data_IF_518940749338
#
_entry.id   IF_518940749338
#
_cell.length_a   1.000
_cell.length_b   1.000
_cell.length_c   1.000
_cell.angle_alpha   90.00
_cell.angle_beta   90.00
_cell.angle_gamma   90.00
#
_symmetry.space_group_name_H-M   'P 1'
#
loop_
_entity.id
_entity.type
_entity.pdbx_description
1 polymer ?
#
# COMPACT_ATOMS: atom_id res chain seq x y z
N UNK A 1 2.56 14.42 -36.02
CA UNK A 1 3.84 13.70 -35.18
C UNK A 1 2.92 12.00 -34.75
N UNK A 2 1.27 12.58 -34.88
CA UNK A 2 0.68 11.52 -34.65
C UNK A 2 0.64 10.03 -35.28
N UNK A 3 0.83 11.09 -36.82
CA UNK A 3 0.97 9.90 -37.95
C UNK A 3 2.40 9.52 -38.12
N UNK A 4 3.63 10.04 -37.73
CA UNK A 4 4.58 9.35 -37.89
C UNK A 4 5.36 8.55 -36.65
N UNK A 5 4.73 8.87 -35.82
CA UNK A 5 5.05 7.32 -34.66
C UNK A 5 4.36 6.30 -35.02
N UNK A 6 2.50 6.01 -35.65
CA UNK A 6 2.09 5.17 -35.82
C UNK A 6 2.60 4.40 -37.27
N UNK A 7 3.34 5.15 -37.89
CA UNK A 7 4.12 4.24 -39.37
C UNK A 7 5.29 4.27 -38.19
N UNK A 8 5.64 4.35 -37.50
CA UNK A 8 7.16 4.12 -37.09
C UNK A 8 6.99 2.01 -36.95
N UNK A 9 5.89 2.61 -35.80
CA UNK A 9 5.20 1.16 -35.19
C UNK A 9 4.77 0.31 -36.19
N UNK A 10 4.38 0.41 -37.23
CA UNK A 10 3.40 -0.65 -38.33
C UNK A 10 5.14 -0.94 -39.08
N UNK A 11 6.28 -0.30 -38.79
CA UNK A 11 7.39 -0.91 -39.82
C UNK A 11 8.16 -2.13 -38.78
N UNK A 12 8.46 -1.42 -37.66
CA UNK A 12 8.54 -2.27 -36.39
C UNK A 12 7.80 -3.42 -36.22
N UNK A 13 6.45 -3.42 -36.58
CA UNK A 13 5.91 -4.92 -36.30
C UNK A 13 6.30 -6.03 -37.65
N UNK A 14 6.42 -5.20 -38.74
CA UNK A 14 6.72 -6.01 -39.86
C UNK A 14 7.93 -6.61 -39.73
N UNK A 15 9.44 -5.61 -39.50
CA UNK A 15 10.43 -6.24 -39.35
C UNK A 15 10.31 -7.11 -38.02
N UNK A 16 9.39 -7.37 -36.81
CA UNK A 16 9.78 -8.54 -35.86
C UNK A 16 8.73 -9.85 -36.56
N UNK A 17 8.00 -9.30 -37.29
CA UNK A 17 7.09 -10.87 -38.29
C UNK A 17 8.39 -11.19 -39.12
N UNK A 18 9.15 -10.47 -39.81
CA UNK A 18 9.78 -11.06 -40.48
C UNK A 18 11.41 -11.88 -40.08
N UNK A 19 11.66 -11.30 -38.79
CA UNK A 19 12.47 -12.05 -38.45
C UNK A 19 12.04 -13.07 -37.44
N UNK A 20 11.23 -13.54 -37.21
CA UNK A 20 10.49 -14.35 -36.30
C UNK A 20 10.33 -15.61 -37.63
N UNK A 21 10.04 -15.46 -39.04
CA UNK A 21 9.80 -16.14 -39.93
C UNK A 21 11.28 -16.75 -40.14
N UNK A 22 12.32 -15.63 -40.26
CA UNK A 22 13.74 -16.31 -40.44
C UNK A 22 14.10 -17.38 -39.31
N UNK A 23 13.75 -16.89 -38.15
CA UNK A 23 14.11 -17.58 -37.04
C UNK A 23 13.29 -19.05 -36.92
N UNK A 24 12.48 -19.35 -37.33
CA UNK A 24 10.98 -20.48 -37.57
C UNK A 24 11.60 -21.21 -38.13
N UNK A 25 12.75 -20.56 -39.17
CA UNK A 25 13.28 -21.70 -40.46
C UNK A 25 14.44 -21.99 -39.55
N UNK A 26 14.40 -23.07 -38.71
CA UNK A 26 15.40 -23.97 -37.96
C UNK A 26 16.05 -24.28 -38.84
N UNK A 27 17.71 -23.66 -39.12
CA UNK A 27 19.01 -24.55 -39.87
C UNK A 27 18.52 -25.67 -38.73
N UNK A 28 18.76 -26.80 -39.89
CA UNK A 28 19.09 -27.92 -40.03
C UNK A 28 20.35 -28.32 -39.91
N UNK A 29 21.01 -27.80 -38.58
CA UNK A 29 22.79 -28.06 -38.56
C UNK A 29 22.56 -29.46 -38.13
N UNK A 30 23.12 -30.15 -39.43
CA UNK A 30 23.03 -31.59 -39.21
C UNK A 30 24.84 -32.13 -38.32
N UNK A 31 23.79 -32.74 -37.33
CA UNK A 31 24.98 -32.83 -36.44
C UNK A 31 24.98 -34.41 -35.79
N UNK A 32 25.05 -34.93 -37.22
CA UNK A 32 25.77 -36.66 -37.27
C UNK A 32 26.84 -36.66 -37.45
N UNK A 33 27.42 -35.23 -37.66
CA UNK A 33 29.29 -35.53 -37.61
C UNK A 33 29.84 -34.72 -37.00
N UNK A 34 29.31 -33.46 -35.68
CA UNK A 34 30.21 -33.07 -35.40
C UNK A 34 30.14 -33.65 -33.69
N UNK A 35 30.19 -34.11 -33.03
CA UNK A 35 30.48 -34.99 -31.81
C UNK A 35 31.77 -35.86 -32.14
N UNK A 36 31.93 -36.48 -32.99
CA UNK A 36 33.19 -36.83 -33.69
C UNK A 36 34.49 -36.11 -33.86
N UNK A 37 33.87 -35.19 -34.73
CA UNK A 37 35.34 -34.31 -34.94
C UNK A 37 35.69 -33.15 -33.64
N UNK A 38 34.52 -33.11 -33.08
CA UNK A 38 34.84 -32.68 -31.71
C UNK A 38 35.47 -33.32 -30.82
N UNK A 39 35.44 -34.56 -30.64
CA UNK A 39 35.99 -35.63 -29.98
C UNK A 39 37.06 -35.79 -30.59
N UNK A 40 37.74 -35.82 -32.05
CA UNK A 40 39.31 -35.36 -32.31
C UNK A 40 39.91 -34.30 -32.42
N UNK A 41 39.02 -33.18 -32.27
CA UNK A 41 39.80 -31.61 -31.60
C UNK A 41 40.08 -31.88 -30.48
N UNK A 42 39.64 -32.39 -29.03
CA UNK A 42 40.06 -32.09 -27.80
C UNK A 42 40.62 -33.55 -27.81
N UNK A 43 40.91 -34.77 -28.12
CA UNK A 43 42.48 -35.03 -27.98
C UNK A 43 43.38 -34.72 -28.62
N UNK A 44 43.60 -34.16 -30.02
CA UNK A 44 44.47 -33.02 -30.70
C UNK A 44 44.58 -31.87 -29.79
N UNK A 45 44.21 -31.12 -29.18
CA UNK A 45 44.50 -29.96 -28.07
C UNK A 45 45.18 -30.61 -26.88
N UNK A 46 44.36 -31.65 -26.04
CA UNK A 46 44.67 -32.54 -24.85
C UNK A 46 46.20 -32.97 -25.36
N UNK A 47 46.48 -33.46 -26.45
CA UNK A 47 48.11 -34.17 -26.67
C UNK A 47 48.94 -33.12 -26.85
N UNK A 48 48.58 -32.11 -27.34
CA UNK A 48 49.34 -30.48 -27.35
C UNK A 48 49.82 -30.29 -26.39
N UNK A 49 48.95 -29.62 -25.58
CA UNK A 49 48.73 -29.67 -24.16
C UNK A 49 49.70 -30.40 -23.06
N UNK A 50 49.57 -31.86 -23.58
CA UNK A 50 50.36 -32.83 -22.65
C UNK A 50 52.19 -32.61 -23.27
N UNK A 51 52.19 -32.47 -24.66
CA UNK A 51 53.57 -31.99 -25.47
C UNK A 51 53.90 -31.18 -24.73
N UNK A 52 53.11 -29.67 -24.65
CA UNK A 52 53.97 -28.31 -24.06
C UNK A 52 54.21 -28.67 -22.90
N UNK A 53 53.42 -29.07 -22.15
CA UNK A 53 53.55 -28.99 -20.71
C UNK A 53 55.13 -30.47 -20.41
N UNK A 54 55.04 -31.31 -21.29
CA UNK A 54 56.31 -31.81 -21.05
C UNK A 54 58.46 -31.73 -21.55
N UNK A 55 57.24 -30.39 -22.59
CA UNK A 55 58.56 -29.75 -23.41
C UNK A 55 59.02 -28.42 -22.09
N UNK A 56 57.89 -27.90 -21.49
CA UNK A 56 57.95 -26.97 -20.12
C UNK A 56 58.50 -27.70 -19.20
N UNK A 57 58.23 -28.91 -18.67
CA UNK A 57 59.18 -29.62 -17.86
C UNK A 57 60.36 -29.71 -17.83
N UNK A 58 60.84 -30.56 -19.29
CA UNK A 58 62.11 -30.47 -19.48
C UNK A 58 62.92 -29.16 -19.83
N UNK A 59 62.31 -27.95 -20.10
CA UNK A 59 62.46 -26.92 -20.09
C UNK A 59 63.24 -26.64 -18.51
N UNK A 60 62.12 -26.71 -17.33
CA UNK A 60 62.67 -26.30 -15.57
C UNK A 60 63.53 -27.53 -15.33
N UNK A 61 63.82 -28.73 -15.71
CA UNK A 61 64.61 -29.66 -15.01
C UNK A 61 65.79 -29.30 -15.91
N UNK A 62 65.91 -28.66 -17.00
CA UNK A 62 67.49 -28.58 -17.35
C UNK A 62 68.17 -26.98 -17.19
N UNK A 63 67.08 -26.41 -16.81
CA UNK A 63 67.35 -24.44 -16.17
C UNK A 63 68.03 -24.85 -15.09
N UNK A 64 68.76 -24.18 -14.47
CA UNK A 64 69.09 -23.44 -12.99
C UNK A 64 67.95 -22.83 -12.56
N UNK A 65 67.59 -21.57 -13.55
CA UNK A 65 66.50 -20.53 -12.92
C UNK A 65 65.65 -21.25 -12.37
N UNK A 66 65.16 -20.80 -11.01
CA UNK A 66 63.73 -20.93 -10.35
C UNK A 66 62.74 -19.47 -11.30
N UNK A 67 61.86 -20.12 -11.73
CA UNK A 67 60.29 -19.74 -12.09
C UNK A 67 60.47 -18.15 -11.33
N UNK A 68 60.59 -18.53 -9.73
CA UNK A 68 60.03 -16.98 -9.21
C UNK A 68 61.51 -16.28 -8.68
N UNK A 69 62.84 -16.33 -9.65
CA UNK A 69 63.96 -15.69 -9.72
C UNK A 69 63.53 -15.10 -11.14
N UNK A 70 62.88 -15.70 -11.99
CA UNK A 70 62.57 -14.99 -13.53
C UNK A 70 60.89 -14.13 -13.38
N UNK A 71 60.14 -14.46 -12.64
CA UNK A 71 58.96 -13.97 -12.23
C UNK A 71 58.75 -12.34 -11.95
N UNK A 72 60.11 -11.94 -10.81
CA UNK A 72 59.86 -10.94 -10.45
C UNK A 72 61.41 -9.83 -10.80
N UNK A 73 61.26 -8.83 -11.25
CA UNK A 73 62.65 -8.09 -11.59
C UNK A 73 63.13 -8.09 -10.21
N UNK A 74 64.66 -8.24 -10.16
CA UNK A 74 65.78 -8.24 -9.59
C UNK A 74 65.83 -6.75 -8.74
N UNK A 75 66.40 -6.27 -7.72
CA UNK A 75 66.43 -5.06 -7.27
C UNK A 75 67.72 -4.09 -7.58
N UNK A 76 68.55 -5.59 -7.97
CA UNK A 76 69.71 -4.72 -8.62
C UNK A 76 69.66 -3.92 -9.62
N UNK A 77 70.46 -2.79 -10.64
CA UNK A 77 69.23 -2.07 -11.28
C UNK A 77 70.02 -2.27 -12.14
N UNK A 78 71.59 -2.74 -12.67
CA UNK A 78 72.50 -3.73 -13.27
C UNK A 78 72.16 -5.11 -13.98
N UNK A 79 71.27 -5.95 -13.01
CA UNK A 79 70.61 -7.17 -12.98
C UNK A 79 69.20 -7.36 -13.66
N UNK A 80 68.45 -6.14 -13.09
CA UNK A 80 67.01 -5.60 -13.77
C UNK A 80 67.45 -5.44 -15.47
N UNK A 81 68.06 -4.96 -15.86
CA UNK A 81 68.31 -3.93 -17.31
C UNK A 81 68.77 -5.20 -17.36
N UNK A 82 69.72 -6.07 -17.50
CA UNK A 82 69.55 -7.80 -18.23
C UNK A 82 68.38 -8.17 -18.21
N UNK A 83 67.90 -8.53 -17.10
CA UNK A 83 66.27 -9.31 -17.44
C UNK A 83 65.42 -8.41 -18.51
N UNK A 84 65.28 -6.72 -18.46
CA UNK A 84 64.33 -5.99 -19.34
C UNK A 84 64.80 -5.99 -20.89
N UNK A 85 66.11 -6.34 -21.04
CA UNK A 85 66.68 -6.85 -22.49
C UNK A 85 66.64 -8.34 -22.99
N UNK A 86 66.50 -9.22 -21.67
CA UNK A 86 66.35 -10.89 -22.79
C UNK A 86 65.09 -10.87 -22.67
N UNK A 87 63.95 -9.96 -21.51
CA UNK A 87 62.70 -9.90 -21.82
C UNK A 87 61.98 -9.47 -23.10
N UNK A 88 62.78 -8.23 -23.65
CA UNK A 88 62.30 -7.42 -24.46
C UNK A 88 62.91 -8.32 -25.85
N UNK A 89 63.74 -8.74 -26.17
CA UNK A 89 64.31 -9.75 -27.21
C UNK A 89 63.25 -10.96 -27.01
N UNK A 90 63.03 -11.71 -25.92
CA UNK A 90 62.08 -12.88 -26.00
C UNK A 90 60.40 -12.32 -26.80
N UNK A 91 60.13 -11.38 -26.57
CA UNK A 91 58.63 -10.67 -26.98
C UNK A 91 59.10 -10.32 -28.42
N UNK A 92 60.58 -9.77 -28.69
CA UNK A 92 60.46 -9.72 -30.29
C UNK A 92 60.30 -10.88 -31.24
N UNK A 93 61.35 -11.91 -30.50
CA UNK A 93 61.57 -13.27 -31.17
C UNK A 93 60.17 -14.03 -31.31
N UNK A 94 58.97 -13.66 -30.36
CA UNK A 94 58.15 -14.63 -30.08
C UNK A 94 56.98 -13.64 -31.32
N UNK A 95 56.69 -12.46 -31.08
CA UNK A 95 55.19 -11.76 -31.93
C UNK A 95 55.62 -12.43 -33.37
N UNK A 96 56.56 -12.48 -34.57
CA UNK A 96 56.56 -12.89 -35.72
C UNK A 96 55.67 -14.22 -35.79
N UNK A 97 56.00 -15.29 -34.66
CA UNK A 97 55.54 -16.63 -34.81
C UNK A 97 54.11 -16.63 -34.34
N UNK A 98 53.88 -17.46 -35.67
CA UNK A 98 52.48 -17.70 -35.67
C UNK A 98 51.68 -18.98 -34.25
N UNK A 99 50.66 -18.22 -33.56
CA UNK A 99 50.45 -19.04 -32.88
C UNK A 99 49.91 -20.38 -33.40
N UNK A 100 49.42 -21.24 -32.99
CA UNK A 100 48.99 -22.73 -33.42
C UNK A 100 47.47 -21.82 -33.39
N UNK A 101 47.03 -22.07 -34.53
CA UNK A 101 45.24 -22.69 -35.34
C UNK A 101 45.17 -24.13 -35.41
N UNK A 102 44.17 -24.39 -34.72
CA UNK A 102 43.47 -25.24 -34.87
C UNK A 102 43.26 -25.42 -36.56
N UNK A 103 42.93 -26.71 -37.10
CA UNK A 103 42.71 -26.65 -38.92
C UNK A 103 41.47 -26.58 -39.15
N UNK A 104 41.54 -25.74 -39.98
CA UNK A 104 39.85 -25.29 -40.77
C UNK A 104 39.05 -26.36 -40.60
N UNK A 105 38.86 -27.85 -40.46
CA UNK A 105 37.93 -29.04 -40.57
C UNK A 105 37.91 -28.61 -38.81
N UNK A 106 38.34 -28.22 -38.02
CA UNK A 106 38.06 -28.17 -36.56
C UNK A 106 36.64 -27.35 -36.02
N UNK A 107 35.71 -27.85 -35.44
CA UNK A 107 34.22 -27.08 -34.87
C UNK A 107 34.72 -26.27 -34.03
N UNK A 108 36.22 -25.78 -33.62
CA UNK A 108 36.55 -24.95 -32.04
C UNK A 108 35.80 -23.55 -32.90
N UNK A 109 36.13 -23.13 -33.83
CA UNK A 109 36.40 -21.60 -34.18
C UNK A 109 34.19 -21.44 -33.94
N UNK A 110 33.75 -22.22 -34.51
CA UNK A 110 32.34 -22.40 -34.77
C UNK A 110 31.55 -22.10 -33.22
N UNK A 111 31.71 -23.34 -31.92
CA UNK A 111 31.26 -23.59 -31.35
C UNK A 111 32.54 -22.22 -30.19
N UNK A 112 33.23 -21.29 -30.60
CA UNK A 112 33.63 -20.47 -29.92
C UNK A 112 32.76 -19.19 -30.26
N UNK A 113 32.60 -19.04 -31.44
CA UNK A 113 31.47 -18.30 -32.09
C UNK A 113 29.93 -18.32 -31.10
N UNK A 114 29.54 -19.61 -31.37
CA UNK A 114 28.42 -20.01 -30.85
C UNK A 114 28.63 -19.24 -29.22
N UNK A 115 29.42 -20.08 -28.83
CA UNK A 115 29.26 -19.49 -27.24
C UNK A 115 29.76 -17.94 -26.90
N UNK A 116 30.29 -17.46 -27.63
CA UNK A 116 30.61 -15.95 -27.34
C UNK A 116 29.11 -15.30 -28.13
N UNK A 117 28.63 -15.71 -29.17
CA UNK A 117 26.92 -15.36 -29.22
C UNK A 117 26.19 -15.44 -28.50
N UNK A 118 25.85 -16.91 -27.57
CA UNK A 118 24.92 -17.22 -26.64
C UNK A 118 25.71 -16.10 -25.30
N UNK A 119 26.55 -15.76 -24.63
CA UNK A 119 26.62 -15.00 -23.46
C UNK A 119 26.82 -13.49 -23.77
N UNK A 120 26.65 -13.05 -24.94
CA UNK A 120 26.53 -11.90 -25.67
C UNK A 120 25.23 -11.75 -25.60
N UNK A 121 24.38 -12.60 -26.19
CA UNK A 121 22.47 -12.73 -25.99
C UNK A 121 22.26 -12.69 -24.43
N UNK A 122 23.07 -13.18 -23.73
CA UNK A 122 22.62 -13.47 -22.50
C UNK A 122 22.81 -11.97 -21.62
N UNK A 123 23.64 -11.60 -22.05
CA UNK A 123 24.54 -10.18 -21.13
C UNK A 123 23.94 -9.05 -21.91
N UNK A 124 23.00 -8.86 -23.46
CA UNK A 124 22.31 -7.97 -23.76
C UNK A 124 20.86 -8.69 -23.20
N UNK A 125 20.28 -9.37 -23.10
CA UNK A 125 18.75 -10.09 -22.05
C UNK A 125 18.73 -9.06 -20.96
N UNK A 126 19.67 -9.93 -20.35
CA UNK A 126 20.22 -8.96 -18.64
C UNK A 126 20.37 -7.66 -18.60
N UNK A 127 21.10 -6.71 -19.81
CA UNK A 127 21.17 -5.74 -19.69
C UNK A 127 19.84 -4.40 -20.15
N UNK A 128 19.04 -5.25 -21.00
CA UNK A 128 17.69 -4.84 -21.21
C UNK A 128 16.67 -4.66 -19.89
N UNK A 129 16.97 -5.55 -19.09
CA UNK A 129 15.97 -5.68 -18.26
C UNK A 129 16.53 -4.94 -17.42
N UNK A 130 17.76 -4.41 -17.03
CA UNK A 130 17.87 -3.66 -15.97
C UNK A 130 18.01 -1.92 -16.20
N UNK A 131 17.77 -1.77 -17.63
CA UNK A 131 17.73 -0.64 -17.89
C UNK A 131 15.85 -0.07 -17.97
N UNK A 132 14.89 -1.29 -18.37
CA UNK A 132 13.72 -1.40 -17.81
C UNK A 132 13.66 -1.16 -16.51
N UNK A 133 14.32 -1.56 -15.91
CA UNK A 133 13.54 -1.74 -14.52
C UNK A 133 14.29 -0.53 -13.89
N UNK A 134 15.22 0.34 -14.63
CA UNK A 134 15.99 1.64 -14.33
C UNK A 134 14.56 2.44 -15.23
N UNK A 135 14.21 2.44 -16.09
CA UNK A 135 13.00 3.48 -16.84
C UNK A 135 11.95 3.76 -15.59
N UNK A 136 11.19 2.65 -15.48
CA UNK A 136 10.06 2.08 -14.86
C UNK A 136 10.41 3.27 -13.60
N UNK A 137 11.41 2.61 -12.68
CA UNK A 137 12.18 3.48 -11.71
C UNK A 137 12.07 5.16 -11.67
N UNK A 138 12.59 5.68 -12.78
CA UNK A 138 12.67 7.17 -13.41
C UNK A 138 11.52 7.68 -14.16
N UNK A 139 10.55 6.97 -14.29
CA UNK A 139 9.20 7.48 -14.72
C UNK A 139 8.42 7.44 -13.14
N UNK A 140 8.48 6.71 -12.38
CA UNK A 140 7.54 6.55 -10.99
C UNK A 140 7.84 8.22 -10.45
N UNK A 141 8.96 8.38 -10.26
CA UNK A 141 10.04 9.12 -9.50
C UNK A 141 9.86 10.68 -10.50
N UNK A 142 9.38 11.17 -11.47
CA UNK A 142 9.09 11.55 -11.98
C UNK A 142 7.64 12.45 -12.53
N UNK A 143 6.77 10.96 -12.16
CA UNK A 143 5.18 11.36 -11.67
C UNK A 143 5.56 11.77 -10.20
N UNK A 144 5.93 11.01 -9.23
CA UNK A 144 5.93 12.20 -8.30
C UNK A 144 6.26 13.19 -7.78
N UNK A 145 7.32 13.70 -8.87
CA UNK A 145 8.01 15.41 -8.81
C UNK A 145 7.07 16.06 -9.22
N UNK A 146 6.57 15.25 -10.83
CA UNK A 146 5.30 16.80 -10.89
C UNK A 146 4.78 16.70 -10.29
N UNK A 147 3.58 15.84 -9.78
CA UNK A 147 2.47 15.53 -8.41
C UNK A 147 2.73 16.72 -7.40
N UNK A 148 4.50 16.78 -6.79
CA UNK A 148 5.01 17.78 -6.23
C UNK A 148 4.80 18.62 -6.11
N UNK A 149 5.57 19.36 -7.39
CA UNK A 149 5.83 20.46 -7.93
C UNK A 149 4.21 21.18 -8.28
N UNK A 150 3.10 20.26 -8.41
CA UNK A 150 1.99 20.76 -9.02
C UNK A 150 0.58 21.46 -7.25
N UNK A 151 1.30 20.54 -6.53
CA UNK A 151 0.65 20.43 -4.79
C UNK A 151 1.48 22.08 -4.54
N UNK A 152 3.00 22.26 -4.67
CA UNK A 152 4.14 23.38 -5.00
C UNK A 152 3.27 25.12 -5.51
N UNK A 153 2.94 24.64 -6.42
CA UNK A 153 2.09 25.32 -7.25
C UNK A 153 0.88 26.01 -6.57
N UNK A 154 0.02 24.99 -6.70
CA UNK A 154 -1.39 25.13 -5.64
C UNK A 154 -1.27 26.22 -3.96
N UNK A 155 -0.26 25.68 -3.16
CA UNK A 155 -0.12 26.16 -2.07
C UNK A 155 0.96 27.41 -2.57
N UNK A 156 1.22 27.82 -3.67
CA UNK A 156 1.67 29.25 -3.71
C UNK A 156 0.41 29.84 -4.33
N UNK A 157 -0.45 29.64 -4.96
CA UNK A 157 -1.61 30.24 -5.74
C UNK A 157 -2.46 30.22 -4.27
N UNK A 158 -2.69 29.54 -3.38
CA UNK A 158 -3.33 30.01 -2.38
C UNK A 158 -2.98 30.50 -1.08
N UNK A 159 -1.52 31.03 -0.95
CA UNK A 159 -0.64 31.66 0.10
C UNK A 159 -0.67 33.22 -1.02
N UNK A 160 -0.50 33.43 -2.06
CA UNK A 160 -0.45 34.57 -2.77
C UNK A 160 -1.81 35.27 -2.51
N UNK A 161 -3.08 34.28 -2.80
CA UNK A 161 -4.28 34.97 -2.71
C UNK A 161 -5.12 35.15 -0.92
N UNK A 162 -4.31 34.49 -0.09
CA UNK A 162 -3.88 34.91 1.52
C UNK A 162 -3.26 36.34 1.54
N UNK A 163 -1.93 36.63 1.05
CA UNK A 163 -1.62 37.71 1.44
C UNK A 163 -2.07 38.73 0.45
N UNK A 164 -2.92 38.88 -0.56
CA UNK A 164 -3.61 39.81 -1.10
C UNK A 164 -4.84 39.83 -0.53
N UNK A 165 -5.47 38.87 0.22
CA UNK A 165 -6.77 39.18 1.58
C UNK A 165 -5.85 40.18 2.71
N UNK A 166 -4.90 39.65 2.87
CA UNK A 166 -4.19 40.32 4.25
C UNK A 166 -4.03 41.63 4.17
N UNK A 167 -3.60 42.17 2.75
CA UNK A 167 -2.86 43.25 2.78
C UNK A 167 -4.14 44.54 2.79
N UNK A 168 -5.35 43.81 1.63
CA UNK A 168 -6.22 44.55 2.02
C UNK A 168 -7.48 44.75 3.26
N UNK A 169 -6.98 43.57 4.35
CA UNK A 169 -7.91 43.65 5.18
C UNK A 169 -6.79 44.60 6.62
N UNK A 170 -5.23 44.63 6.23
CA UNK A 170 -4.61 46.04 6.92
C UNK A 170 -5.05 47.23 6.37
N UNK A 171 -5.22 47.16 5.12
CA UNK A 171 -5.81 48.65 4.44
C UNK A 171 -7.01 48.97 4.77
N UNK A 172 -8.07 47.98 5.10
CA UNK A 172 -9.93 48.61 5.80
C UNK A 172 -9.51 49.03 6.79
N UNK A 173 -8.80 47.82 7.48
CA UNK A 173 -8.53 48.11 9.32
C UNK A 173 -8.13 49.59 9.64
N UNK A 174 -7.14 49.48 8.50
CA UNK A 174 -6.21 51.21 8.68
C UNK A 174 -6.85 52.15 8.69
N UNK A 175 -8.04 52.11 8.10
CA UNK A 175 -9.02 53.24 7.64
C UNK A 175 -10.56 53.37 8.72
N UNK A 176 -10.45 52.42 9.46
CA UNK A 176 -11.68 51.84 10.65
C UNK A 176 -11.19 52.72 11.60
N UNK A 177 -11.98 53.03 12.94
CA UNK A 177 -12.02 53.48 13.99
C UNK A 177 -12.00 51.99 15.08
N UNK A 178 -11.36 51.39 16.10
CA UNK A 178 -10.91 50.75 17.23
C UNK A 178 -12.37 50.18 17.69
N UNK A 179 -13.09 51.29 17.67
CA UNK A 179 -14.51 51.17 18.30
C UNK A 179 -15.41 49.79 17.28
N UNK A 180 -15.33 50.86 15.86
CA UNK A 180 -15.75 50.11 15.06
C UNK A 180 -15.50 48.55 14.73
N UNK A 181 -14.29 48.22 14.83
CA UNK A 181 -13.15 47.02 14.47
C UNK A 181 -13.73 46.09 15.35
N UNK A 182 -14.43 46.41 16.52
CA UNK A 182 -14.36 45.83 17.95
C UNK A 182 -15.74 45.53 17.66
N UNK A 183 -16.98 46.07 17.27
CA UNK A 183 -18.33 46.02 16.76
C UNK A 183 -18.07 44.81 15.46
N UNK A 184 -17.68 45.32 14.83
CA UNK A 184 -17.35 43.84 13.43
C UNK A 184 -16.85 42.88 13.69
N UNK A 185 -15.52 42.38 14.81
CA UNK A 185 -15.35 41.17 14.80
C UNK A 185 -15.97 40.81 16.15
N UNK A 186 -16.73 41.35 16.98
CA UNK A 186 -18.31 40.77 17.62
C UNK A 186 -19.55 40.04 16.51
N UNK A 187 -19.60 40.92 15.30
CA UNK A 187 -20.59 40.85 14.57
C UNK A 187 -20.37 39.56 13.77
N UNK A 188 -19.13 38.99 13.26
CA UNK A 188 -18.44 38.06 12.72
C UNK A 188 -18.41 36.94 13.59
N UNK A 189 -17.91 37.15 15.10
CA UNK A 189 -17.82 35.76 15.72
C UNK A 189 -19.52 35.10 16.32
N UNK A 190 -20.38 36.26 16.31
CA UNK A 190 -22.11 35.96 16.30
C UNK A 190 -22.13 35.33 15.20
N UNK A 191 -22.22 35.53 14.03
CA UNK A 191 -22.15 35.16 12.75
C UNK A 191 -21.81 33.66 12.99
N UNK A 192 -20.53 33.53 12.86
CA UNK A 192 -19.86 32.22 12.90
C UNK A 192 -20.24 31.48 14.27
N UNK A 193 -21.10 31.95 15.31
CA UNK A 193 -21.79 30.86 16.61
C UNK A 193 -23.09 30.76 15.69
N UNK A 194 -23.66 31.67 15.53
CA UNK A 194 -25.03 31.12 14.62
C UNK A 194 -25.00 30.04 13.50
N UNK A 195 -23.72 30.03 12.55
CA UNK A 195 -23.28 28.91 12.02
C UNK A 195 -23.45 27.80 12.14
N UNK A 196 -22.33 27.63 13.40
CA UNK A 196 -21.89 26.81 13.99
C UNK A 196 -23.46 25.91 14.60
N UNK A 197 -24.52 26.70 14.76
CA UNK A 197 -25.58 26.53 16.07
C UNK A 197 -26.44 25.36 14.90
N UNK A 198 -26.28 26.18 13.54
CA UNK A 198 -27.33 25.85 12.35
C UNK A 198 -26.54 24.77 12.03
N UNK A 199 -25.37 24.51 12.23
CA UNK A 199 -24.68 23.26 11.65
C UNK A 199 -24.72 22.25 12.63
N UNK A 200 -25.33 22.24 13.35
CA UNK A 200 -25.25 21.33 14.81
C UNK A 200 -26.69 20.83 14.88
N UNK A 201 -27.38 21.72 14.68
CA UNK A 201 -28.86 21.42 14.24
C UNK A 201 -28.99 20.45 12.90
N UNK A 202 -28.71 21.19 11.92
CA UNK A 202 -28.61 19.89 10.88
C UNK A 202 -28.23 18.52 10.89
N UNK A 203 -26.83 18.47 11.41
CA UNK A 203 -26.53 17.11 11.76
C UNK A 203 -27.30 16.85 12.94
N UNK A 204 -27.60 16.91 14.26
CA UNK A 204 -28.11 16.45 14.83
C UNK A 204 -29.61 16.03 14.63
N UNK A 205 -30.51 16.72 13.81
CA UNK A 205 -31.35 16.59 12.75
C UNK A 205 -31.24 14.91 12.17
N UNK A 206 -29.83 15.17 11.23
CA UNK A 206 -29.55 13.68 10.59
C UNK A 206 -29.55 12.38 11.30
N UNK A 207 -28.92 12.96 12.41
CA UNK A 207 -28.33 11.53 13.37
C UNK A 207 -29.92 10.81 14.08
N UNK A 208 -31.01 11.87 14.42
CA UNK A 208 -32.08 11.10 14.70
C UNK A 208 -32.90 10.46 13.53
N UNK A 209 -32.54 11.30 12.41
CA UNK A 209 -33.21 10.16 11.10
C UNK A 209 -32.89 9.66 11.12
N UNK A 210 -31.22 8.96 11.20
CA UNK A 210 -30.30 7.90 11.16
C UNK A 210 -30.91 6.53 12.20
N UNK A 211 -30.92 7.39 13.42
CA UNK A 211 -31.55 6.74 14.63
C UNK A 211 -32.81 5.66 14.24
N UNK A 212 -33.96 6.65 14.00
CA UNK A 212 -34.97 5.98 13.69
C UNK A 212 -35.45 5.33 12.56
N UNK A 213 -35.22 5.50 11.38
CA UNK A 213 -35.08 5.19 10.53
C UNK A 213 -34.34 3.65 10.38
N UNK A 214 -33.24 3.72 10.80
CA UNK A 214 -32.26 2.39 10.81
C UNK A 214 -31.53 1.55 12.44
N UNK A 215 -31.57 2.85 12.84
CA UNK A 215 -30.47 1.91 14.34
C UNK A 215 -31.55 1.20 15.20
N UNK A 216 -32.77 1.90 15.24
CA UNK A 216 -33.82 1.34 16.22
C UNK A 216 -34.13 -0.14 16.32
N UNK A 217 -34.52 -0.28 14.72
CA UNK A 217 -34.67 -2.01 14.73
C UNK A 217 -33.79 -2.74 14.88
N UNK A 218 -32.11 -1.73 14.16
CA UNK A 218 -31.76 -3.24 14.77
C UNK A 218 -31.17 -3.25 16.09
N UNK A 219 -30.95 -2.16 16.96
CA UNK A 219 -30.67 -2.55 18.32
C UNK A 219 -31.63 -3.02 19.21
N UNK A 220 -32.56 -2.94 18.64
CA UNK A 220 -34.22 -3.79 19.43
C UNK A 220 -33.86 -5.46 19.04
N UNK A 221 -33.36 -5.70 17.90
CA UNK A 221 -33.26 -6.96 17.82
C UNK A 221 -31.96 -7.54 18.33
N UNK A 222 -31.03 -6.85 18.27
CA UNK A 222 -29.97 -7.25 19.31
C UNK A 222 -30.03 -7.61 21.11
N UNK A 223 -30.44 -6.59 21.77
CA UNK A 223 -31.04 -6.56 22.95
C UNK A 223 -32.59 -7.74 23.02
N UNK A 224 -33.21 -8.58 22.38
CA UNK A 224 -33.61 -9.40 21.90
C UNK A 224 -33.16 -10.59 21.36
N UNK A 225 -31.69 -10.36 21.62
CA UNK A 225 -30.76 -11.95 21.31
C UNK A 225 -30.58 -12.13 20.06
N UNK A 226 -31.12 -11.11 18.75
CA UNK A 226 -30.46 -11.15 17.65
C UNK A 226 -29.51 -11.05 17.14
N UNK A 227 -29.39 -10.62 16.08
CA UNK A 227 -28.08 -10.78 15.22
C UNK A 227 -27.64 -9.53 15.53
N UNK A 228 -26.28 -9.15 15.56
CA UNK A 228 -25.48 -7.92 15.92
C UNK A 228 -25.98 -6.69 15.09
N UNK A 229 -25.81 -5.65 15.71
CA UNK A 229 -26.24 -4.41 14.52
C UNK A 229 -25.51 -4.48 13.76
N UNK A 230 -25.69 -4.04 12.33
CA UNK A 230 -25.04 -4.14 11.17
C UNK A 230 -25.39 -5.22 10.44
N UNK A 231 -25.03 -6.88 11.33
CA UNK A 231 -24.98 -7.81 10.73
C UNK A 231 -26.76 -8.15 9.63
N UNK A 232 -27.74 -7.63 10.15
CA UNK A 232 -28.82 -7.74 9.38
C UNK A 232 -29.53 -6.48 8.92
N UNK A 233 -29.38 -5.60 7.65
CA UNK A 233 -29.57 -4.74 7.32
C UNK A 233 -31.17 -4.53 7.16
N UNK A 234 -32.11 -5.39 7.25
CA UNK A 234 -33.39 -5.20 7.23
C UNK A 234 -34.57 -6.25 8.52
N UNK A 235 -34.56 -5.23 9.65
CA UNK A 235 -35.33 -5.75 10.50
C UNK A 235 -36.49 -5.06 10.58
N UNK A 236 -37.81 -5.99 10.62
CA UNK A 236 -39.27 -5.08 10.63
C UNK A 236 -39.79 -5.88 12.02
N UNK A 237 -40.50 -4.39 12.47
CA UNK A 237 -41.49 -4.44 13.39
C UNK A 237 -42.07 -6.27 13.68
N UNK A 238 -42.45 -6.62 12.62
CA UNK A 238 -43.01 -8.28 12.82
C UNK A 238 -41.92 -9.30 13.03
N UNK A 239 -40.89 -9.00 12.85
CA UNK A 239 -39.81 -9.84 13.05
C UNK A 239 -39.28 -9.81 14.82
N UNK A 240 -39.20 -8.46 15.13
CA UNK A 240 -39.01 -8.11 16.35
C UNK A 240 -40.08 -8.83 17.33
N UNK A 241 -40.64 -8.95 17.35
CA UNK A 241 -42.51 -9.35 17.45
C UNK A 241 -42.39 -10.76 17.76
N UNK A 242 -42.09 -11.44 16.74
CA UNK A 242 -41.63 -13.08 16.67
C UNK A 242 -40.49 -13.71 17.66
N UNK A 243 -39.53 -12.46 17.31
CA UNK A 243 -38.17 -12.84 18.30
C UNK A 243 -37.08 -13.69 18.04
N UNK A 244 -36.11 -13.85 18.43
CA UNK A 244 -34.89 -14.19 18.07
C UNK A 244 -34.58 -15.64 18.63
N UNK A 245 -33.88 -16.96 18.41
CA UNK A 245 -33.55 -17.81 18.93
C UNK A 245 -32.14 -17.70 19.24
N UNK A 246 -31.42 -18.27 20.47
CA UNK A 246 -30.41 -18.17 21.05
C UNK A 246 -28.80 -18.17 19.94
N UNK A 247 -29.35 -18.60 18.44
CA UNK A 247 -28.39 -18.45 17.46
C UNK A 247 -28.34 -17.18 16.22
N UNK A 248 -29.43 -16.10 17.27
CA UNK A 248 -29.47 -15.38 16.23
C UNK A 248 -30.36 -15.31 15.37
N UNK A 249 -30.66 -16.46 15.04
CA UNK A 249 -31.63 -16.65 14.20
C UNK A 249 -33.34 -16.17 14.14
N UNK A 250 -34.15 -16.03 13.56
CA UNK A 250 -35.80 -14.95 13.68
C UNK A 250 -36.40 -16.54 13.80
N UNK A 251 -37.34 -16.36 14.56
CA UNK A 251 -38.21 -17.55 15.08
C UNK A 251 -39.24 -17.56 13.83
N UNK A 252 -39.59 -18.38 13.03
CA UNK A 252 -40.90 -18.31 11.93
C UNK A 252 -42.17 -18.95 13.44
N UNK A 253 -42.85 -18.12 13.39
CA UNK A 253 -44.62 -17.94 14.03
C UNK A 253 -45.26 -17.79 12.81
N UNK A 254 -45.89 -18.88 12.44
CA UNK A 254 -47.07 -19.23 11.30
C UNK A 254 -48.52 -18.51 11.69
N UNK A 255 -48.20 -17.91 12.87
CA UNK A 255 -49.91 -17.64 13.41
C UNK A 255 -49.09 -16.04 13.88
N UNK A 256 -49.60 -15.10 13.88
CA UNK A 256 -50.12 -13.46 14.24
C UNK A 256 -49.32 -13.55 15.64
N UNK A 257 -48.68 -13.06 16.46
CA UNK A 257 -47.95 -13.19 18.10
C UNK A 257 -49.27 -12.56 18.87
N UNK A 258 -49.33 -13.52 20.20
CA UNK A 258 -50.01 -12.95 20.69
C UNK A 258 -49.35 -12.04 21.81
N UNK A 259 -50.19 -11.06 22.20
CA UNK A 259 -49.52 -9.98 23.13
C UNK A 259 -48.48 -10.56 24.82
N UNK A 260 -49.52 -11.90 24.80
CA UNK A 260 -49.29 -12.53 26.18
C UNK A 260 -47.87 -13.23 25.73
N UNK A 261 -47.20 -12.97 24.37
CA UNK A 261 -45.79 -13.64 24.15
C UNK A 261 -44.76 -12.82 24.58
N UNK A 262 -44.98 -12.03 24.28
CA UNK A 262 -44.08 -10.58 24.76
C UNK A 262 -43.28 -10.49 26.20
N UNK A 263 -42.35 -10.48 26.07
CA UNK A 263 -41.33 -10.01 27.22
C UNK A 263 -41.68 -9.15 27.66
N UNK A 264 -42.42 -8.73 29.04
CA UNK A 264 -42.73 -7.82 29.82
C UNK A 264 -41.29 -7.23 30.49
N UNK A 265 -41.25 -6.42 31.20
CA UNK A 265 -40.17 -5.74 31.67
C UNK A 265 -40.67 -6.65 33.33
N UNK A 266 -39.59 -6.96 34.23
CA UNK A 266 -39.82 -7.40 35.59
C UNK A 266 -40.20 -6.27 36.63
N UNK A 267 -40.14 -5.02 36.12
CA UNK A 267 -40.86 -4.23 36.87
C UNK A 267 -42.63 -3.95 36.54
N UNK A 268 -42.74 -4.52 35.44
CA UNK A 268 -44.30 -4.64 35.49
C UNK A 268 -44.85 -5.93 35.98
N UNK A 269 -44.18 -6.99 36.44
CA UNK A 269 -44.60 -8.40 36.41
C UNK A 269 -44.85 -7.78 37.79
N UNK A 270 -44.06 -6.67 39.21
CA UNK A 270 -44.03 -6.46 40.54
C UNK A 270 -44.87 -5.06 41.23
N UNK A 271 -45.24 -4.31 39.78
CA UNK A 271 -45.72 -3.15 39.99
C UNK A 271 -47.20 -2.89 40.67
N UNK A 272 -47.75 -2.51 41.42
CA UNK A 272 -49.27 -2.27 42.41
C UNK A 272 -50.19 -1.93 41.38
N UNK A 273 -51.68 -2.52 41.08
CA UNK A 273 -52.52 -2.38 40.55
C UNK A 273 -53.75 -1.10 40.71
N UNK A 274 -52.65 -0.46 40.66
CA UNK A 274 -53.72 1.01 40.53
C UNK A 274 -53.42 2.31 39.46
N UNK A 275 -54.50 2.50 38.55
CA UNK A 275 -55.30 3.01 37.79
C UNK A 275 -53.56 4.09 37.31
N UNK A 276 -54.10 3.86 35.93
CA UNK A 276 -54.65 4.99 34.85
C UNK A 276 -54.93 4.07 33.34
N UNK A 277 -55.95 3.69 32.66
CA UNK A 277 -56.20 3.42 31.63
C UNK A 277 -55.50 4.99 30.58
N UNK A 278 -54.34 4.92 30.55
CA UNK A 278 -54.28 5.84 28.97
C UNK A 278 -53.93 4.80 27.93
N UNK A 279 -54.66 4.47 26.94
CA UNK A 279 -54.81 3.91 25.68
C UNK A 279 -53.39 4.77 25.25
N UNK A 280 -52.00 4.28 25.19
CA UNK A 280 -50.83 4.55 24.44
C UNK A 280 -50.71 3.14 24.34
N UNK A 281 -50.80 2.97 22.82
CA UNK A 281 -49.89 1.84 22.11
C UNK A 281 -48.86 1.25 22.70
N UNK A 282 -48.69 0.22 23.24
CA UNK A 282 -47.20 -0.77 23.46
C UNK A 282 -46.14 -0.07 22.75
N UNK A 283 -45.30 0.92 22.89
CA UNK A 283 -44.52 1.29 22.56
C UNK A 283 -43.51 0.10 22.19
N UNK A 284 -43.27 0.42 20.57
CA UNK A 284 -42.40 -1.12 20.02
C UNK A 284 -41.13 -1.06 20.58
N UNK A 285 -40.51 -2.02 20.42
CA UNK A 285 -39.11 -2.54 21.69
C UNK A 285 -38.39 -1.71 20.15
N UNK A 286 -38.53 -1.60 18.76
CA UNK A 286 -37.65 -0.42 18.24
C UNK A 286 -37.96 1.00 18.66
N UNK A 287 -39.40 1.92 18.97
CA UNK A 287 -38.99 2.81 19.74
C UNK A 287 -38.51 2.86 21.08
N UNK A 288 -39.02 1.95 21.70
CA UNK A 288 -37.83 1.74 23.21
C UNK A 288 -36.04 2.01 23.26
N UNK A 289 -35.87 1.16 22.12
CA UNK A 289 -34.39 1.25 21.71
C UNK A 289 -33.81 2.32 21.08
N UNK A 290 -34.51 3.49 20.38
CA UNK A 290 -34.14 4.40 19.91
C UNK A 290 -34.29 5.71 21.22
N UNK A 291 -35.42 5.45 21.90
CA UNK A 291 -35.13 6.48 23.44
C UNK A 291 -33.75 6.28 23.83
N UNK A 292 -34.00 5.09 24.34
CA UNK A 292 -32.47 4.35 25.62
C UNK A 292 -31.12 5.15 24.36
N UNK A 293 -31.38 5.22 22.97
CA UNK A 293 -29.81 5.81 22.25
C UNK A 293 -29.64 6.96 22.42
N UNK A 294 -30.72 7.84 21.89
CA UNK A 294 -31.27 9.30 22.11
C UNK A 294 -30.72 9.62 23.49
N UNK A 295 -30.90 9.27 24.60
CA UNK A 295 -30.64 9.71 25.91
C UNK A 295 -29.14 9.36 26.55
N UNK A 296 -28.94 7.95 25.96
CA UNK A 296 -27.28 8.05 26.08
C UNK A 296 -26.39 8.94 25.75
N UNK A 297 -26.75 9.16 24.01
CA UNK A 297 -25.83 10.31 23.34
C UNK A 297 -26.41 11.38 24.60
N UNK A 298 -27.21 12.41 24.04
CA UNK A 298 -27.43 13.04 25.02
C UNK A 298 -26.72 13.26 26.29
N UNK A 299 -26.75 12.66 27.16
CA UNK A 299 -26.18 12.63 28.53
C UNK A 299 -24.58 12.38 28.27
N UNK A 300 -24.17 11.47 27.56
CA UNK A 300 -22.58 11.73 26.83
C UNK A 300 -21.78 12.72 26.60
N UNK A 301 -22.98 13.67 25.26
CA UNK A 301 -22.30 14.68 24.92
C UNK A 301 -22.64 15.62 26.22
N UNK A 302 -23.81 15.69 27.26
CA UNK A 302 -24.02 16.37 27.90
C UNK A 302 -22.23 16.06 29.03
N UNK A 303 -22.43 15.29 29.38
CA UNK A 303 -20.75 14.98 30.46
C UNK A 303 -19.88 15.32 29.74
N UNK A 304 -19.23 15.14 28.42
CA UNK A 304 -18.48 15.67 27.02
C UNK A 304 -18.03 17.37 27.73
N UNK A 305 -19.21 18.14 27.41
CA UNK A 305 -18.86 19.47 27.67
C UNK A 305 -18.87 20.21 29.10
N UNK A 306 -19.11 19.17 30.00
CA UNK A 306 -19.27 19.43 31.49
C UNK A 306 -17.74 19.62 32.27
N UNK A 307 -18.14 19.63 33.21
CA UNK A 307 -16.50 20.43 34.20
C UNK A 307 -15.63 19.50 34.19
N UNK A 308 -15.62 18.37 33.74
CA UNK A 308 -14.73 17.39 33.56
C UNK A 308 -14.30 17.06 32.12
N UNK A 309 -14.92 17.37 30.91
CA UNK A 309 -14.06 17.45 29.95
C UNK A 309 -14.56 15.76 29.32
N UNK A 310 -13.62 15.62 28.32
CA UNK A 310 -13.34 14.45 27.58
C UNK A 310 -12.98 13.04 28.32
N UNK A 311 -12.77 13.63 29.98
CA UNK A 311 -12.09 12.43 30.97
C UNK A 311 -13.29 12.09 31.13
N UNK A 312 -14.59 12.46 31.30
CA UNK A 312 -15.51 12.27 32.24
C UNK A 312 -15.84 10.69 31.80
N UNK A 313 -16.15 9.91 32.55
CA UNK A 313 -17.42 8.63 32.77
C UNK A 313 -18.55 8.99 33.27
N UNK A 314 -19.72 8.67 32.14
CA UNK A 314 -21.14 8.21 32.19
C UNK A 314 -20.75 6.60 33.35
N UNK A 315 -21.85 6.98 34.40
CA UNK A 315 -22.51 5.21 34.98
C UNK A 315 -23.44 4.48 34.59
N UNK A 316 -23.28 3.84 33.68
CA UNK A 316 -24.54 2.91 32.83
C UNK A 316 -25.06 2.22 34.04
N UNK A 317 -26.56 2.55 33.62
CA UNK A 317 -27.43 1.53 34.67
C UNK A 317 -26.88 -0.24 34.20
N UNK A 318 -27.15 -0.59 33.09
CA UNK A 318 -26.97 -1.31 32.20
C UNK A 318 -26.08 -1.62 31.24
N UNK A 319 -25.67 -3.22 30.92
CA UNK A 319 -25.01 -3.30 29.65
C UNK A 319 -26.28 -3.22 28.82
N UNK A 320 -26.20 -2.38 27.74
CA UNK A 320 -27.29 -2.43 26.74
C UNK A 320 -26.30 -2.13 25.41
N UNK A 321 -27.50 -2.76 24.26
CA UNK A 321 -26.91 -2.84 23.03
C UNK A 321 -26.50 -1.55 22.44
N UNK A 322 -27.33 -0.39 22.72
CA UNK A 322 -26.42 0.66 22.77
C UNK A 322 -25.21 1.22 23.07
N UNK A 323 -24.62 1.06 24.51
CA UNK A 323 -23.98 1.42 25.03
C UNK A 323 -22.20 0.23 24.22
N UNK A 324 -23.03 -1.12 24.07
CA UNK A 324 -21.99 -2.08 22.62
C UNK A 324 -21.86 -1.36 21.68
N UNK A 325 -22.44 -1.10 20.60
CA UNK A 325 -22.68 -0.26 19.33
C UNK A 325 -21.47 1.08 19.59
N UNK A 326 -22.14 1.56 20.58
CA UNK A 326 -21.35 3.23 20.08
C UNK A 326 -19.57 2.72 20.09
N UNK A 327 -18.83 1.89 21.48
CA UNK A 327 -17.65 1.17 21.45
C UNK A 327 -17.17 0.32 20.43
N UNK A 328 -17.98 -0.48 19.62
CA UNK A 328 -17.88 -1.11 18.47
C UNK A 328 -17.74 0.14 17.40
N UNK A 329 -18.43 0.77 17.04
CA UNK A 329 -18.61 2.06 16.03
C UNK A 329 -17.46 2.78 16.35
N UNK A 330 -16.49 2.51 17.75
CA UNK A 330 -15.48 3.42 18.09
C UNK A 330 -15.76 4.74 18.10
N UNK A 331 -16.91 5.22 18.58
CA UNK A 331 -17.26 6.77 19.28
C UNK A 331 -17.10 6.71 20.94
N UNK A 332 -17.78 5.56 21.48
CA UNK A 332 -17.48 5.56 22.57
C UNK A 332 -16.01 4.52 22.78
N UNK A 333 -15.69 4.75 24.56
CA UNK A 333 -14.65 3.56 25.01
C UNK A 333 -15.41 3.17 26.89
N UNK A 334 -15.53 2.39 26.92
CA UNK A 334 -15.28 1.73 28.39
C UNK A 334 -14.23 1.90 29.14
N UNK A 335 -14.56 2.26 30.40
CA UNK A 335 -13.11 2.29 31.94
C UNK A 335 -12.52 0.84 31.62
N UNK A 336 -11.15 1.09 31.54
CA UNK A 336 -10.36 -0.11 31.49
C UNK A 336 -10.68 -1.35 32.45
N UNK A 337 -11.10 -0.48 33.25
CA UNK A 337 -10.94 -1.40 34.68
C UNK A 337 -12.63 -1.47 35.38
N UNK A 338 -13.95 -1.13 34.12
CA UNK A 338 -14.90 -1.01 34.71
C UNK A 338 -15.67 -0.86 34.24
N UNK A 339 -16.39 -1.69 33.36
CA UNK A 339 -17.45 -2.43 32.07
C UNK A 339 -18.93 -1.45 32.51
N UNK A 340 -18.93 -0.41 33.39
CA UNK A 340 -20.17 -0.01 34.37
C UNK A 340 -19.91 1.81 33.14
N UNK A 341 -19.02 1.40 32.85
CA UNK A 341 -18.26 3.50 33.42
C UNK A 341 -18.17 3.47 31.68
N UNK A 342 -18.76 4.26 30.71
CA UNK A 342 -18.89 4.49 29.21
C UNK A 342 -18.08 6.31 29.38
N UNK A 343 -17.35 6.53 27.67
CA UNK A 343 -17.14 7.80 27.99
C UNK A 343 -17.53 8.10 26.58
N UNK A 344 -17.56 9.36 25.97
CA UNK A 344 -17.34 9.93 24.60
C UNK A 344 -16.04 9.91 23.78
N UNK A 345 -15.83 9.49 22.79
CA UNK A 345 -14.37 9.72 22.51
C UNK A 345 -14.59 11.38 21.70
N UNK A 346 -13.42 12.10 22.35
CA UNK A 346 -13.51 13.57 22.36
C UNK A 346 -12.72 13.61 20.72
N UNK A 347 -13.82 14.29 19.87
CA UNK A 347 -13.11 14.35 18.84
C UNK A 347 -13.02 15.49 18.46
N UNK A 348 -13.27 16.49 19.59
CA UNK A 348 -13.03 17.99 19.55
C UNK A 348 -11.84 18.61 19.42
N UNK A 349 -10.91 18.02 20.78
CA UNK A 349 -9.76 18.59 21.08
C UNK A 349 -8.52 18.31 19.84
N UNK A 350 -8.16 19.43 19.73
CA UNK A 350 -7.04 19.95 19.15
C UNK A 350 -6.09 20.11 20.26
N UNK A 351 -4.45 19.93 19.95
CA UNK A 351 -3.39 19.34 20.18
C UNK A 351 -3.13 21.28 21.09
N UNK A 352 -3.23 22.17 20.05
CA UNK A 352 -3.22 23.52 20.81
C UNK A 352 -3.96 24.15 21.04
N UNK A 353 -5.45 23.36 21.70
CA UNK A 353 -6.44 23.75 22.59
C UNK A 353 -6.47 23.18 23.96
#
# INVERSE_FOLDING_TARGET
MAQLHADVIARIRKSMAETRDLQSATMDVDASGTEARLDQTVRELQARVNEQHAALEQLRRSSQVTIQQAAYASDEPREKLKQLRAVKEAYANLTPTAPYLPSPDSVLPALIAARTLQQNVQGTKQAIASTEAQITSAEALLRNEEANLHDANLIRQALGGRTVRLEAQIEDRSQKAPAQLAKELMAAKRAQKKAYDDETQRLGDALNDFIDNYLSAMLAAEELGGPVVGDMLNVENETLAAGFTKKGKAKATKKPVSEKTRQRRIDQIWGNKTAIDEEEDPTTEAEAADAEMRELIGILFGTLIGPRGGRAYHQLERDSAASRFLVRAKIAQFHPRDAQKLRLIDFGRELDD
#
